data_IF_965564408915
#
_entry.id   IF_965564408915
#
_cell.length_a   1.000
_cell.length_b   1.000
_cell.length_c   1.000
_cell.angle_alpha   90.00
_cell.angle_beta   90.00
_cell.angle_gamma   90.00
#
_symmetry.space_group_name_H-M   'P 1'
#
loop_
_entity.id
_entity.type
_entity.pdbx_description
1 polymer ?
#
# COMPACT_ATOMS: atom_id res chain seq x y z
N UNK A 1 -11.41 5.26 4.97
CA UNK A 1 -12.49 5.86 4.84
C UNK A 1 -13.89 5.34 4.96
N UNK A 2 -13.58 5.12 6.70
CA UNK A 2 -14.84 4.31 7.23
C UNK A 2 -15.80 5.11 8.50
N UNK A 3 -15.71 6.43 8.47
CA UNK A 3 -16.19 7.62 9.25
C UNK A 3 -17.29 7.70 8.48
N UNK A 4 -18.55 7.98 9.50
CA UNK A 4 -20.05 7.74 9.05
C UNK A 4 -20.22 9.56 8.51
N UNK A 5 -19.64 10.51 8.81
CA UNK A 5 -19.44 11.83 8.33
C UNK A 5 -19.31 12.07 6.85
N UNK A 6 -20.50 12.64 5.72
CA UNK A 6 -20.08 12.53 4.75
C UNK A 6 -19.08 13.90 4.72
N UNK A 7 -18.18 13.91 3.52
CA UNK A 7 -17.40 15.15 3.30
C UNK A 7 -17.57 15.06 1.73
N UNK A 8 -17.75 16.49 1.49
CA UNK A 8 -17.83 16.26 0.18
C UNK A 8 -16.74 16.69 -0.57
N UNK A 9 -15.27 16.16 -0.51
CA UNK A 9 -14.28 15.86 -1.08
C UNK A 9 -13.53 15.01 -1.19
N UNK A 10 -12.70 14.45 -1.88
CA UNK A 10 -12.29 12.95 -1.69
C UNK A 10 -10.87 13.13 -0.79
N UNK A 11 -11.42 12.01 0.19
CA UNK A 11 -10.09 11.70 0.72
C UNK A 11 -9.64 10.20 0.02
N UNK A 12 -8.12 10.28 -0.18
CA UNK A 12 -7.06 10.18 -0.61
C UNK A 12 -5.56 9.80 -0.17
N UNK A 13 -4.45 8.94 -0.36
CA UNK A 13 -3.46 9.18 -0.15
C UNK A 13 -2.50 9.92 -0.95
N UNK A 14 -1.26 10.22 -0.51
CA UNK A 14 -0.13 10.77 -1.23
C UNK A 14 1.09 10.47 -0.28
N UNK A 15 1.60 9.36 -0.20
CA UNK A 15 2.70 8.27 0.47
C UNK A 15 4.03 8.63 -0.77
N UNK A 16 5.05 8.78 0.29
CA UNK A 16 6.52 8.57 -0.20
C UNK A 16 6.95 7.30 0.49
N UNK A 17 7.76 7.18 1.26
CA UNK A 17 8.06 6.19 2.18
C UNK A 17 7.50 4.74 2.88
N UNK A 18 5.80 5.04 3.11
CA UNK A 18 5.10 4.44 3.41
C UNK A 18 4.66 3.97 2.38
N UNK A 19 4.67 3.97 1.21
CA UNK A 19 4.73 3.10 -0.42
C UNK A 19 5.77 2.11 -0.23
N UNK A 20 7.17 2.94 -0.17
CA UNK A 20 8.33 2.44 -1.02
C UNK A 20 9.12 1.60 -0.10
N UNK A 21 9.40 1.94 1.43
CA UNK A 21 10.27 1.94 2.41
C UNK A 21 10.49 0.46 2.12
N UNK A 22 9.38 -1.01 2.44
CA UNK A 22 9.52 -1.91 2.00
C UNK A 22 10.33 -2.99 0.97
N UNK A 23 9.44 -2.28 0.04
CA UNK A 23 9.75 -2.78 -1.91
C UNK A 23 11.58 -2.51 -1.63
N UNK A 24 11.81 -1.09 -1.54
CA UNK A 24 12.81 -0.86 -1.85
C UNK A 24 13.94 -1.54 -0.83
N UNK A 25 13.87 -1.90 0.70
CA UNK A 25 15.00 -2.68 1.18
C UNK A 25 14.70 -4.38 0.55
N UNK A 26 13.55 -4.84 0.32
CA UNK A 26 13.87 -6.04 -0.92
C UNK A 26 14.70 -5.92 -1.87
N UNK A 27 14.58 -5.01 -2.78
CA UNK A 27 15.37 -4.59 -3.86
C UNK A 27 16.67 -4.70 -3.79
N UNK A 28 17.21 -3.85 -2.82
CA UNK A 28 18.34 -4.20 -2.24
C UNK A 28 19.09 -5.13 -1.83
N UNK A 29 18.30 -6.39 -1.64
CA UNK A 29 18.89 -7.39 -0.87
C UNK A 29 19.78 -8.49 -2.60
N UNK A 30 19.05 -8.13 -3.96
CA UNK A 30 20.06 -8.25 -4.48
C UNK A 30 20.13 -10.03 -5.31
N UNK A 31 19.12 -10.56 -4.46
CA UNK A 31 18.90 -12.10 -5.16
C UNK A 31 18.38 -11.65 -6.46
N UNK A 32 18.28 -13.01 -7.25
CA UNK A 32 17.66 -13.52 -8.08
C UNK A 32 16.37 -12.81 -8.46
N UNK A 33 15.58 -13.27 -7.29
CA UNK A 33 13.97 -13.07 -7.07
C UNK A 33 14.04 -11.64 -6.73
N UNK A 34 15.03 -10.56 -6.14
CA UNK A 34 15.13 -9.40 -5.46
C UNK A 34 13.68 -8.34 -6.10
N UNK A 35 13.84 -8.54 -7.45
CA UNK A 35 13.13 -7.13 -8.42
C UNK A 35 11.59 -7.73 -8.22
N UNK A 36 11.52 -9.34 -8.33
CA UNK A 36 10.12 -9.68 -8.42
C UNK A 36 9.41 -9.05 -7.09
N UNK A 37 9.87 -9.79 -6.02
CA UNK A 37 9.20 -9.74 -5.01
C UNK A 37 9.21 -8.15 -3.80
N UNK A 38 10.26 -7.04 -4.49
CA UNK A 38 10.17 -5.42 -4.64
C UNK A 38 8.99 -5.31 -4.85
N UNK A 39 8.11 -5.66 -6.57
CA UNK A 39 7.11 -4.95 -7.17
C UNK A 39 6.06 -5.45 -6.55
N UNK A 40 5.91 -7.17 -5.71
CA UNK A 40 4.78 -7.42 -5.23
C UNK A 40 4.71 -6.86 -3.92
N UNK A 41 5.61 -6.61 -3.26
CA UNK A 41 5.32 -5.39 -2.43
C UNK A 41 4.84 -4.35 -1.99
N UNK A 42 5.60 -3.33 -3.02
CA UNK A 42 4.80 -2.59 -3.47
C UNK A 42 3.24 -2.61 -4.27
N UNK A 43 3.52 -3.21 -4.78
CA UNK A 43 2.03 -3.48 -5.28
C UNK A 43 0.82 -3.68 -4.24
N UNK A 44 1.14 -4.88 -3.53
CA UNK A 44 0.16 -4.98 -2.29
C UNK A 44 0.03 -3.87 -1.22
N UNK A 45 1.54 -3.36 -1.21
CA UNK A 45 1.23 -1.81 -0.44
C UNK A 45 0.00 -0.66 -1.11
N UNK A 46 0.15 -0.86 -2.29
CA UNK A 46 -0.83 0.08 -3.12
C UNK A 46 -1.97 -0.38 -2.85
N UNK A 47 -2.43 -1.65 -3.53
CA UNK A 47 -3.35 -1.85 -3.37
C UNK A 47 -4.31 -1.91 -1.63
N UNK A 48 -3.29 -1.98 -0.61
CA UNK A 48 -3.88 -1.83 0.66
C UNK A 48 -4.54 -0.17 1.22
N UNK A 49 -3.59 0.78 0.30
CA UNK A 49 -4.05 2.01 0.56
C UNK A 49 -5.52 2.12 -0.58
N UNK A 50 -5.24 1.64 -1.58
CA UNK A 50 -6.70 1.66 -2.33
C UNK A 50 -7.74 1.12 -1.58
N UNK A 51 -7.43 0.18 -0.84
CA UNK A 51 -9.08 -0.04 -0.36
C UNK A 51 -9.17 0.86 0.83
N UNK A 52 -8.09 1.05 1.69
CA UNK A 52 -8.01 2.30 2.43
C UNK A 52 -8.97 3.51 2.51
N UNK A 53 -8.37 3.56 0.86
CA UNK A 53 -9.18 4.98 0.37
C UNK A 53 -10.88 4.59 0.11
N UNK A 54 -11.37 3.47 -0.37
CA UNK A 54 -12.69 2.90 -0.80
C UNK A 54 -13.29 2.84 1.07
N UNK A 55 -12.49 2.58 1.81
CA UNK A 55 -13.14 2.66 3.32
C UNK A 55 -13.27 0.73 3.01
N UNK A 56 -13.12 0.00 2.29
CA UNK A 56 -13.19 -1.26 2.23
C UNK A 56 -11.79 -2.24 3.02
N UNK A 57 -10.73 -1.38 3.35
CA UNK A 57 -9.69 -2.07 3.64
C UNK A 57 -9.79 -2.85 5.24
N UNK A 58 -9.55 -4.13 5.49
CA UNK A 58 -9.77 -4.81 6.75
C UNK A 58 -8.12 -5.38 7.35
N UNK A 59 -8.19 -5.54 8.76
CA UNK A 59 -6.90 -6.05 8.81
C UNK A 59 -6.25 -6.99 8.46
N UNK A 60 -7.42 -8.58 8.27
CA UNK A 60 -7.43 -9.69 7.52
C UNK A 60 -6.58 -9.82 5.86
N UNK A 61 -6.31 -8.30 5.17
CA UNK A 61 -5.88 -8.18 3.63
C UNK A 61 -4.77 -8.11 3.76
N UNK A 62 -3.97 -7.75 5.19
CA UNK A 62 -2.61 -7.21 5.07
C UNK A 62 -1.32 -8.37 5.08
N UNK A 63 -1.79 -9.64 5.24
CA UNK A 63 -1.34 -10.72 5.35
C UNK A 63 -1.09 -11.27 3.94
#
# INVERSE_FOLDING_TARGET
>A
NQIEAEHPWQLSYSYGRALQSHALKTWAERSDDSSSASQDMFAHRARMNSLARSGDWRLELED
#
